data_IF_286699316176
#
_entry.id   IF_286699316176
#
_cell.length_a   1.000
_cell.length_b   1.000
_cell.length_c   1.000
_cell.angle_alpha   90.00
_cell.angle_beta   90.00
_cell.angle_gamma   90.00
#
_symmetry.space_group_name_H-M   'P 1'
#
loop_
_entity.id
_entity.type
_entity.pdbx_description
1 polymer ?
#
# COMPACT_ATOMS: atom_id res chain seq x y z
N UNK A 1 -12.17 -2.47 14.40
CA UNK A 1 -12.56 -1.60 12.80
C UNK A 1 -14.09 -2.19 12.24
N UNK A 2 -14.68 -1.20 12.30
CA UNK A 2 -16.11 -1.52 11.41
C UNK A 2 -15.02 -1.01 9.86
N UNK A 3 -15.70 -1.84 8.84
CA UNK A 3 -14.48 -1.58 7.35
C UNK A 3 -14.10 -0.50 6.81
N UNK A 4 -13.16 0.18 6.09
CA UNK A 4 -13.10 0.75 5.37
C UNK A 4 -13.41 0.07 3.88
N UNK A 5 -14.57 0.01 3.46
CA UNK A 5 -15.23 -0.54 2.53
C UNK A 5 -14.38 0.07 0.88
N UNK A 6 -13.60 -0.56 0.32
CA UNK A 6 -12.89 -0.51 -0.76
C UNK A 6 -14.04 -0.09 -2.00
N UNK A 7 -13.75 1.27 -2.69
CA UNK A 7 -14.13 1.35 -3.78
C UNK A 7 -14.01 1.07 -4.71
N UNK A 8 -13.85 -0.24 -5.08
CA UNK A 8 -13.30 -0.85 -6.11
C UNK A 8 -13.77 -0.40 -7.95
N UNK A 9 -15.38 -0.30 -7.79
CA UNK A 9 -15.80 -0.02 -9.28
C UNK A 9 -15.42 1.21 -9.50
N UNK A 10 -14.73 2.05 -9.02
CA UNK A 10 -14.49 3.73 -9.06
C UNK A 10 -12.61 3.48 -9.17
N UNK A 11 -12.16 2.67 -9.12
CA UNK A 11 -10.76 2.26 -9.20
C UNK A 11 -9.75 2.84 -7.42
N UNK A 12 -10.27 3.57 -6.62
CA UNK A 12 -9.93 3.97 -5.51
C UNK A 12 -9.20 3.05 -4.66
N UNK A 13 -10.03 1.48 -4.89
CA UNK A 13 -9.82 1.14 -3.48
C UNK A 13 -9.68 1.41 -2.41
N UNK A 14 -9.14 1.19 -0.88
CA UNK A 14 -9.40 1.63 0.06
C UNK A 14 -8.91 3.07 0.39
N UNK A 15 -8.32 3.57 -0.76
CA UNK A 15 -7.50 4.77 -0.22
C UNK A 15 -8.21 6.07 0.16
N UNK A 16 -9.34 6.06 -0.76
CA UNK A 16 -10.62 7.18 -0.94
C UNK A 16 -11.45 7.23 0.70
N UNK A 17 -11.86 5.70 1.25
CA UNK A 17 -12.28 6.35 2.71
C UNK A 17 -11.34 6.10 3.65
N UNK A 18 -9.97 6.00 3.59
CA UNK A 18 -9.52 5.89 4.61
C UNK A 18 -8.99 7.63 4.84
N UNK A 19 -8.85 8.15 3.07
CA UNK A 19 -8.42 9.46 2.87
C UNK A 19 -9.42 10.40 3.70
N UNK A 20 -10.81 9.90 3.16
CA UNK A 20 -12.26 10.84 3.62
C UNK A 20 -11.85 11.08 4.91
N UNK A 21 -11.77 10.18 5.70
CA UNK A 21 -11.75 9.48 7.56
C UNK A 21 -10.67 10.43 7.59
N UNK A 22 -9.32 10.58 7.73
CA UNK A 22 -8.76 11.38 8.08
C UNK A 22 -9.12 12.95 7.65
N UNK A 23 -8.91 13.37 6.37
CA UNK A 23 -9.78 14.75 6.47
C UNK A 23 -10.51 14.98 7.33
N UNK A 24 -12.15 14.02 7.27
CA UNK A 24 -13.00 14.44 8.26
C UNK A 24 -12.56 14.60 9.19
N UNK A 25 -11.56 13.83 10.24
CA UNK A 25 -10.74 14.38 12.00
C UNK A 25 -10.23 15.16 11.16
N UNK A 26 -9.61 15.86 9.98
CA UNK A 26 -9.02 17.73 10.21
C UNK A 26 -7.69 16.78 9.86
N UNK A 27 -7.25 16.19 9.66
CA UNK A 27 -6.00 15.96 9.55
C UNK A 27 -5.43 16.22 7.64
N UNK A 28 -3.70 16.71 7.89
CA UNK A 28 -3.56 17.51 6.02
C UNK A 28 -3.22 16.36 5.35
N UNK A 29 -3.83 15.20 5.01
CA UNK A 29 -3.10 14.79 3.89
C UNK A 29 -2.61 14.68 2.57
N UNK A 30 -1.92 14.06 2.15
CA UNK A 30 -1.05 14.18 0.78
C UNK A 30 -0.48 12.94 0.30
N UNK A 31 -1.24 12.43 -0.88
CA UNK A 31 -0.94 11.03 -0.81
C UNK A 31 0.09 11.21 -1.84
N UNK A 32 0.94 10.25 -1.95
CA UNK A 32 2.18 10.17 -2.81
C UNK A 32 2.41 8.93 -3.69
N UNK A 33 3.04 9.07 -5.06
CA UNK A 33 3.28 7.92 -5.41
C UNK A 33 3.18 8.16 -6.80
N UNK A 34 3.60 7.52 -7.81
CA UNK A 34 4.15 8.08 -9.12
C UNK A 34 2.47 7.65 -9.91
N UNK A 35 1.32 6.84 -9.58
CA UNK A 35 0.23 6.68 -10.02
C UNK A 35 -0.53 6.63 -9.73
N UNK A 36 -1.47 7.71 -10.77
CA UNK A 36 -2.73 8.05 -10.58
C UNK A 36 -3.84 7.81 -11.02
N UNK A 37 -5.04 6.50 -10.36
CA UNK A 37 -5.63 6.04 -10.87
C UNK A 37 -7.46 6.33 -10.13
N UNK A 38 -8.39 6.04 -10.31
CA UNK A 38 -9.67 6.35 -10.08
C UNK A 38 -9.94 8.09 -9.90
N UNK A 39 -11.06 8.31 -9.07
CA UNK A 39 -11.38 9.63 -8.91
C UNK A 39 -11.58 10.59 -7.60
N UNK A 40 -11.13 10.01 -6.56
CA UNK A 40 -10.89 10.62 -5.30
C UNK A 40 -9.59 11.95 -5.77
N UNK A 41 -9.99 12.95 -4.67
CA UNK A 41 -9.09 13.79 -5.04
C UNK A 41 -7.74 13.59 -4.38
N UNK A 42 -6.39 14.02 -4.59
CA UNK A 42 -5.28 13.28 -4.57
C UNK A 42 -5.26 12.22 -4.53
N UNK A 43 -5.04 11.51 -5.91
CA UNK A 43 -5.52 9.93 -6.15
C UNK A 43 -4.15 9.48 -6.71
N UNK A 44 -2.83 10.08 -6.00
CA UNK A 44 -1.09 9.36 -6.19
C UNK A 44 -1.22 8.06 -5.37
N UNK A 45 -0.89 7.16 -5.93
CA UNK A 45 -0.77 5.96 -4.95
C UNK A 45 0.66 5.45 -5.82
N UNK A 46 1.64 3.98 -5.13
CA UNK A 46 2.19 2.91 -5.75
C UNK A 46 1.60 1.78 -6.40
N UNK A 47 0.19 1.32 -6.49
CA UNK A 47 -0.27 0.18 -5.61
C UNK A 47 -0.59 -0.17 -7.40
N UNK A 48 -0.30 -1.72 -7.98
CA UNK A 48 -0.20 -2.21 -8.96
C UNK A 48 -0.71 -3.82 -8.50
N UNK A 49 -1.67 -3.69 -9.93
CA UNK A 49 -2.41 -4.98 -9.48
C UNK A 49 -1.55 -6.23 -10.06
N UNK A 50 -1.63 -7.95 -9.44
CA UNK A 50 -1.00 -8.57 -9.86
C UNK A 50 0.38 -9.10 -9.82
N UNK A 51 1.23 -7.20 -8.77
CA UNK A 51 2.49 -7.68 -8.44
C UNK A 51 2.48 -8.20 -7.01
N UNK A 52 3.84 -9.29 -7.22
CA UNK A 52 4.11 -9.94 -6.26
C UNK A 52 5.12 -9.12 -4.94
N UNK A 53 5.16 -8.79 -4.01
CA UNK A 53 5.75 -8.84 -2.79
C UNK A 53 7.31 -8.12 -3.13
N UNK A 54 7.84 -8.83 -3.96
CA UNK A 54 9.40 -8.30 -4.79
C UNK A 54 9.72 -7.65 -5.67
N UNK A 55 8.19 -7.45 -6.40
CA UNK A 55 7.92 -6.44 -7.59
C UNK A 55 7.43 -5.25 -6.87
N UNK A 56 6.61 -5.10 -6.03
CA UNK A 56 6.09 -4.11 -4.85
C UNK A 56 7.79 -3.90 -4.31
N UNK A 57 8.48 -4.50 -4.00
CA UNK A 57 10.02 -4.13 -3.28
C UNK A 57 11.02 -2.85 -4.48
N UNK A 58 11.04 -3.69 -5.70
CA UNK A 58 11.61 -3.04 -6.52
C UNK A 58 10.98 -1.94 -6.69
N UNK A 59 9.49 -1.72 -6.67
CA UNK A 59 8.84 -0.31 -7.35
C UNK A 59 8.65 0.29 -6.32
N UNK A 60 9.54 0.21 -4.87
CA UNK A 60 9.47 1.19 -3.39
C UNK A 60 10.88 2.21 -3.84
N UNK A 61 11.03 1.79 -4.63
CA UNK A 61 12.84 2.62 -5.17
C UNK A 61 11.55 3.74 -5.72
N UNK A 62 11.15 3.80 -6.20
CA UNK A 62 10.12 4.82 -7.22
C UNK A 62 9.93 6.11 -6.22
N UNK A 63 9.01 5.27 -4.97
CA UNK A 63 8.26 5.84 -4.21
C UNK A 63 9.11 6.92 -2.65
N UNK A 64 10.58 6.37 -2.72
CA UNK A 64 11.67 6.37 -1.58
C UNK A 64 11.36 7.98 -1.22
N UNK A 65 11.83 8.59 -2.82
CA UNK A 65 12.31 10.22 -3.05
C UNK A 65 10.77 11.11 -2.39
N UNK A 66 9.46 10.66 -2.31
CA UNK A 66 8.76 11.20 -1.90
C UNK A 66 8.67 11.20 0.32
N UNK A 67 9.69 10.58 0.45
CA UNK A 67 9.97 10.96 1.98
C UNK A 67 8.46 10.84 2.72
N UNK A 68 7.39 9.78 2.69
CA UNK A 68 6.51 9.33 3.09
C UNK A 68 6.92 9.45 4.87
N UNK A 69 5.91 9.89 5.37
CA UNK A 69 6.12 9.41 6.92
C UNK A 69 4.99 8.50 7.18
N UNK A 70 3.83 8.08 6.42
CA UNK A 70 2.81 6.84 6.68
C UNK A 70 3.27 6.09 5.34
N UNK A 71 3.80 4.88 5.29
CA UNK A 71 3.61 3.69 4.48
C UNK A 71 2.52 2.82 4.51
N UNK A 72 1.36 2.55 3.94
CA UNK A 72 0.44 1.47 3.94
C UNK A 72 0.70 0.40 2.91
N UNK A 73 1.01 -0.93 3.30
CA UNK A 73 1.26 -1.78 2.54
C UNK A 73 0.28 -3.19 2.93
N UNK A 74 -0.75 -3.75 1.78
CA UNK A 74 -1.36 -4.46 1.38
C UNK A 74 -0.98 -5.44 -0.10
N UNK A 75 -0.32 -6.68 -0.07
CA UNK A 75 0.69 -7.30 -0.69
C UNK A 75 0.31 -8.35 -0.32
N UNK A 76 0.96 -9.62 -1.12
CA UNK A 76 0.84 -10.95 -1.35
C UNK A 76 -0.52 -12.02 -1.56
N UNK A 77 -1.31 -11.44 -1.25
CA UNK A 77 -2.86 -12.11 -2.05
C UNK A 77 -1.89 -13.23 -3.41
N UNK A 78 -1.49 -12.13 -4.25
CA UNK A 78 -1.01 -12.72 -5.66
C UNK A 78 0.06 -14.59 -5.33
N UNK A 79 1.07 -13.81 -4.02
CA UNK A 79 1.49 -15.27 -3.55
C UNK A 79 0.83 -16.56 -3.77
N UNK A 80 -0.31 -16.39 -2.80
CA UNK A 80 -1.43 -17.19 -2.07
C UNK A 80 -2.33 -17.52 -3.59
N UNK A 81 -2.54 -16.71 -4.07
CA UNK A 81 -3.53 -17.44 -5.33
C UNK A 81 -3.03 -18.34 -6.31
N UNK A 82 -1.36 -17.95 -6.54
CA UNK A 82 -0.60 -18.40 -7.72
C UNK A 82 0.13 -19.74 -6.84
N UNK A 83 0.21 -19.93 -5.48
CA UNK A 83 0.71 -21.10 -4.88
C UNK A 83 2.19 -20.90 -5.45
N UNK A 84 3.47 -19.73 -5.16
CA UNK A 84 4.67 -19.48 -5.77
C UNK A 84 5.34 -19.16 -4.60
N UNK A 85 6.23 -19.53 -3.93
CA UNK A 85 7.54 -19.28 -3.33
C UNK A 85 6.81 -18.74 -2.43
N UNK A 86 5.41 -19.06 -1.94
CA UNK A 86 4.79 -18.44 -0.16
C UNK A 86 5.73 -18.08 1.00
N UNK A 87 6.38 -20.01 1.06
CA UNK A 87 7.30 -20.08 2.27
C UNK A 87 8.35 -18.79 2.24
N UNK A 88 8.84 -18.08 1.49
CA UNK A 88 9.65 -17.07 1.05
C UNK A 88 8.73 -15.64 1.37
N UNK A 89 7.78 -15.34 1.56
CA UNK A 89 6.67 -14.35 1.14
C UNK A 89 7.22 -13.68 2.24
N UNK A 90 6.82 -13.71 3.79
CA UNK A 90 7.08 -13.64 4.84
C UNK A 90 8.94 -12.80 4.74
N UNK A 91 10.11 -13.16 4.46
CA UNK A 91 10.98 -12.80 4.11
C UNK A 91 11.24 -11.41 3.06
N UNK A 92 10.42 -12.03 2.15
CA UNK A 92 9.95 -10.58 0.93
C UNK A 92 9.58 -9.33 1.84
N UNK A 93 8.22 -9.58 2.87
CA UNK A 93 8.02 -8.53 3.28
C UNK A 93 8.99 -8.01 4.37
N UNK A 94 9.22 -8.76 4.89
CA UNK A 94 10.45 -8.33 6.41
C UNK A 94 11.77 -7.18 5.64
N UNK A 95 12.42 -7.32 4.25
CA UNK A 95 13.01 -7.37 3.03
C UNK A 95 12.71 -5.89 2.71
N UNK A 96 11.51 -5.25 2.83
CA UNK A 96 10.86 -4.51 2.02
C UNK A 96 10.21 -3.34 2.94
N UNK A 97 9.91 -4.00 4.76
CA UNK A 97 10.03 -3.10 5.81
C UNK A 97 11.31 -2.41 5.91
N UNK A 98 12.48 -3.69 6.04
CA UNK A 98 13.76 -2.77 6.14
C UNK A 98 14.35 -1.80 5.54
N UNK A 99 13.82 -2.21 4.15
CA UNK A 99 14.12 -1.07 2.90
C UNK A 99 13.77 -0.23 3.56
N UNK A 100 12.42 0.50 3.37
CA UNK A 100 11.65 1.57 3.83
C UNK A 100 12.05 2.66 4.75
N UNK A 101 12.43 1.76 6.17
CA UNK A 101 12.87 2.25 7.59
C UNK A 101 14.43 2.52 7.45
N UNK A 102 14.87 2.28 6.49
CA UNK A 102 16.58 2.81 6.91
C UNK A 102 16.87 3.66 5.61
N UNK A 103 15.90 3.67 4.41
CA UNK A 103 15.80 4.75 3.40
C UNK A 103 14.85 6.44 3.50
N UNK A 104 13.77 5.85 4.08
CA UNK A 104 13.06 6.96 5.04
C UNK A 104 13.03 7.32 6.37
N UNK A 105 13.78 8.15 7.29
CA UNK A 105 14.10 8.66 8.07
C UNK A 105 12.42 8.98 8.88
N UNK A 106 12.23 8.22 10.14
CA UNK A 106 11.06 8.74 10.80
C UNK A 106 9.67 8.49 10.04
N UNK A 107 9.50 7.55 8.91
CA UNK A 107 8.71 6.91 8.75
C UNK A 107 7.91 5.45 9.46
N UNK A 108 6.66 6.06 9.14
CA UNK A 108 5.41 4.35 9.79
C UNK A 108 5.23 3.85 8.70
N UNK A 109 5.45 2.34 8.82
CA UNK A 109 4.99 1.21 8.11
C UNK A 109 4.05 0.55 8.73
N UNK A 110 2.44 0.81 8.64
CA UNK A 110 1.06 -0.32 8.46
C UNK A 110 1.31 -1.56 7.77
N UNK A 111 1.11 -2.74 7.89
CA UNK A 111 0.96 -3.97 7.29
C UNK A 111 -0.50 -4.17 7.40
N UNK A 112 -1.29 -4.58 6.44
CA UNK A 112 -2.32 -5.26 6.74
C UNK A 112 -2.05 -6.84 6.19
N UNK A 113 -2.72 -6.98 7.02
CA UNK A 113 -3.35 -8.75 6.64
C UNK A 113 -4.12 -8.87 5.30
N UNK A 114 -4.01 -9.93 4.79
CA UNK A 114 -4.78 -10.40 3.31
C UNK A 114 -6.17 -10.01 3.91
N UNK A 115 -6.93 -9.94 3.25
CA UNK A 115 -8.43 -9.96 2.38
C UNK A 115 -8.53 -11.53 3.00
N UNK A 116 -9.60 -11.88 3.72
CA UNK A 116 -10.05 -13.11 3.73
C UNK A 116 -11.02 -13.28 2.05
N UNK A 117 -10.55 -14.15 1.62
CA UNK A 117 -10.92 -15.03 0.00
C UNK A 117 -12.50 -15.91 1.03
N UNK A 118 -13.31 -14.99 0.29
CA UNK A 118 -14.92 -15.53 0.58
C UNK A 118 -14.64 -17.37 -0.19
#
# INVERSE_FOLDING_TARGET
MKGLLSESFRGNGYHKPLRDALRFTGWPVNMVGTKHDGNMHDNNHEDTSGFFISEVNAAADLSIPYLSSIVLRNAGTNYCERNIDFDIAHLRTRALVEKLLSKIPGTTVVLSTLVPHR
#
